data_IF_254107372087
#
_entry.id   IF_254107372087
#
_cell.length_a   1.000
_cell.length_b   1.000
_cell.length_c   1.000
_cell.angle_alpha   90.00
_cell.angle_beta   90.00
_cell.angle_gamma   90.00
#
_symmetry.space_group_name_H-M   'P 1'
#
loop_
_entity.id
_entity.type
_entity.pdbx_description
1 polymer ?
#
# COMPACT_ATOMS: atom_id res chain seq x y z
N UNK A 1 1.77 20.41 -8.08
CA UNK A 1 0.55 19.53 -8.61
C UNK A 1 -0.52 20.03 -7.70
N UNK A 2 -1.59 19.79 -8.55
CA UNK A 2 -3.20 19.38 -8.50
C UNK A 2 -4.26 19.26 -9.40
N UNK A 3 -5.50 19.35 -9.38
CA UNK A 3 -6.24 19.17 -10.48
C UNK A 3 -7.10 20.48 -10.47
N UNK A 4 -8.25 20.36 -12.05
CA UNK A 4 -8.99 21.67 -11.99
C UNK A 4 -10.46 21.71 -10.67
N UNK A 5 -10.63 22.56 -10.42
CA UNK A 5 -11.86 22.90 -9.60
C UNK A 5 -11.38 22.34 -8.06
N UNK A 6 -10.48 22.67 -7.30
CA UNK A 6 -10.24 22.07 -6.62
C UNK A 6 -11.04 21.98 -4.88
N UNK A 7 -10.81 20.99 -4.28
CA UNK A 7 -11.79 20.64 -3.50
C UNK A 7 -10.86 20.15 -2.26
N UNK A 8 -10.85 20.69 -0.57
CA UNK A 8 -10.50 21.02 0.19
C UNK A 8 -10.93 19.81 1.38
N UNK A 9 -12.09 18.81 0.37
CA UNK A 9 -11.81 17.84 1.58
C UNK A 9 -11.44 16.72 0.85
N UNK A 10 -10.63 16.16 2.61
CA UNK A 10 -9.82 14.69 1.90
C UNK A 10 -10.76 13.95 1.22
N UNK A 11 -11.81 13.38 1.47
CA UNK A 11 -12.69 12.36 1.20
C UNK A 11 -12.57 12.82 -0.81
N UNK A 12 -12.70 13.79 -0.89
CA UNK A 12 -12.86 13.92 -2.36
C UNK A 12 -11.59 13.95 -2.65
N UNK A 13 -10.70 15.10 -2.39
CA UNK A 13 -9.20 15.18 -3.10
C UNK A 13 -8.95 13.60 -2.81
N UNK A 14 -9.16 13.06 -1.86
CA UNK A 14 -8.16 11.34 -2.52
C UNK A 14 -9.15 10.39 -3.15
N UNK A 15 -10.14 10.96 -3.15
CA UNK A 15 -10.58 9.81 -4.44
C UNK A 15 -10.37 10.56 -5.91
N UNK A 16 -9.95 11.90 -6.06
CA UNK A 16 -9.74 12.02 -7.52
C UNK A 16 -7.89 11.34 -7.42
N UNK A 17 -7.24 11.48 -6.48
CA UNK A 17 -6.21 10.80 -6.91
C UNK A 17 -5.93 9.61 -6.74
N UNK A 18 -6.76 8.71 -6.04
CA UNK A 18 -6.93 7.57 -6.04
C UNK A 18 -7.27 6.72 -7.78
N UNK A 19 -8.40 7.98 -8.16
CA UNK A 19 -9.22 7.32 -9.72
C UNK A 19 -8.35 7.95 -10.68
N UNK A 20 -7.82 8.70 -10.23
CA UNK A 20 -7.23 10.16 -11.30
C UNK A 20 -8.44 10.58 -12.26
N UNK A 21 -9.43 10.43 -11.52
CA UNK A 21 -10.72 10.84 -12.35
C UNK A 21 -11.60 12.38 -11.82
N UNK A 22 -10.84 13.38 -12.43
CA UNK A 22 -11.44 14.84 -11.27
C UNK A 22 -12.78 15.50 -11.40
N UNK A 23 -13.41 15.03 -12.65
CA UNK A 23 -14.96 14.89 -13.39
C UNK A 23 -15.64 13.94 -12.55
N UNK A 24 -15.19 13.14 -12.36
CA UNK A 24 -16.27 12.19 -12.38
C UNK A 24 -16.12 11.29 -11.22
N UNK A 25 -17.08 10.31 -10.92
CA UNK A 25 -17.31 9.88 -9.23
C UNK A 25 -17.32 7.92 -10.29
N UNK A 26 -15.91 7.43 -9.96
CA UNK A 26 -15.46 6.24 -10.25
C UNK A 26 -15.18 4.87 -9.09
N UNK A 27 -15.43 4.02 -9.41
CA UNK A 27 -15.48 2.95 -8.66
C UNK A 27 -13.61 2.83 -8.62
N UNK A 28 -13.07 2.44 -9.89
CA UNK A 28 -11.85 1.67 -10.24
C UNK A 28 -10.94 2.87 -10.16
N UNK A 29 -9.64 2.38 -8.79
CA UNK A 29 -8.43 3.13 -9.30
C UNK A 29 -7.49 2.82 -10.10
N UNK A 30 -6.69 4.05 -10.29
CA UNK A 30 -5.64 3.73 -11.20
C UNK A 30 -4.40 3.17 -11.55
N UNK A 31 -4.33 2.30 -10.20
CA UNK A 31 -2.58 1.41 -10.13
C UNK A 31 -4.03 -0.16 -10.23
N UNK A 32 -5.24 0.06 -9.72
CA UNK A 32 -6.05 -1.54 -10.41
C UNK A 32 -6.01 -1.90 -11.66
N UNK A 33 -6.43 -0.16 -12.27
CA UNK A 33 -6.17 -0.15 -13.80
C UNK A 33 -4.88 -1.42 -13.82
N UNK A 34 -3.94 -0.50 -13.98
CA UNK A 34 -2.44 -0.78 -14.39
C UNK A 34 -1.79 -1.83 -14.03
N UNK A 35 -2.39 -2.52 -12.43
CA UNK A 35 -2.37 -4.04 -12.06
C UNK A 35 -3.40 -5.24 -13.17
N UNK A 36 -4.13 -4.83 -13.45
CA UNK A 36 -4.64 -5.61 -14.38
C UNK A 36 -4.10 -5.52 -15.97
N UNK A 37 -4.02 -4.44 -16.59
CA UNK A 37 -2.47 -4.20 -16.98
C UNK A 37 -1.19 -4.94 -17.38
N UNK A 38 -1.06 -5.13 -16.19
CA UNK A 38 0.57 -5.71 -15.77
C UNK A 38 0.37 -7.57 -15.99
N UNK A 39 -0.81 -7.95 -15.45
CA UNK A 39 -1.40 -8.96 -15.26
C UNK A 39 -2.71 -9.50 -15.83
N UNK A 40 -2.81 -9.40 -16.83
CA UNK A 40 -4.14 -9.40 -17.53
C UNK A 40 -4.58 -11.58 -17.32
N UNK A 41 -3.98 -12.22 -17.51
CA UNK A 41 -4.11 -13.59 -16.87
C UNK A 41 -4.09 -13.88 -15.65
N UNK A 42 -4.26 -12.71 -14.71
CA UNK A 42 -4.41 -13.43 -13.04
C UNK A 42 -3.17 -14.28 -12.87
N UNK A 43 -2.10 -14.54 -13.41
CA UNK A 43 -0.81 -15.70 -12.66
C UNK A 43 -0.59 -14.93 -11.86
N UNK A 44 -0.42 -14.08 -11.40
CA UNK A 44 0.05 -13.83 -9.91
C UNK A 44 -0.87 -13.03 -9.01
N UNK A 45 -1.21 -13.81 -8.21
CA UNK A 45 -1.72 -12.86 -6.42
C UNK A 45 -1.59 -11.99 -6.57
N UNK A 46 -0.07 -12.10 -5.82
CA UNK A 46 1.16 -10.72 -5.78
C UNK A 46 1.57 -9.39 -6.62
N UNK A 47 0.90 -9.77 -7.23
CA UNK A 47 1.48 -8.44 -8.33
C UNK A 47 1.18 -7.18 -7.69
N UNK A 48 0.42 -6.82 -6.72
CA UNK A 48 0.15 -5.59 -5.99
C UNK A 48 0.08 -6.34 -4.63
N UNK A 49 0.63 -5.47 -3.54
CA UNK A 49 0.82 -5.50 -1.75
C UNK A 49 0.18 -4.06 -1.68
N UNK A 50 -0.68 -3.83 -0.83
CA UNK A 50 -0.74 -3.32 0.11
C UNK A 50 -0.06 -3.20 1.57
N UNK A 51 0.33 -2.63 2.91
CA UNK A 51 0.48 -2.91 3.87
C UNK A 51 0.23 -1.47 4.48
N UNK A 52 -0.99 -1.98 4.97
CA UNK A 52 -1.78 -0.86 6.01
C UNK A 52 -2.99 -1.35 5.93
N UNK A 53 -4.20 -0.38 6.89
CA UNK A 53 -5.44 -0.54 7.01
C UNK A 53 -5.98 -0.41 5.90
N UNK A 54 -6.70 -1.42 5.66
CA UNK A 54 -8.04 -1.76 4.79
C UNK A 54 -7.59 -1.63 2.85
N UNK A 55 -7.51 -2.00 1.63
CA UNK A 55 -7.47 -2.01 0.58
C UNK A 55 -7.94 -0.23 0.35
N UNK A 56 -6.58 0.45 0.18
CA UNK A 56 -7.07 2.11 -1.12
C UNK A 56 -7.61 1.67 -1.97
N UNK A 57 -8.50 2.60 -2.40
CA UNK A 57 -8.85 2.50 -3.74
C UNK A 57 -8.52 2.60 -5.08
N UNK A 58 -7.06 3.19 -4.92
CA UNK A 58 -6.32 3.59 -5.79
C UNK A 58 -6.07 2.09 -6.39
N UNK A 59 -5.27 0.93 -5.66
CA UNK A 59 -5.76 -0.76 -6.23
C UNK A 59 -7.04 -1.03 -6.38
N UNK A 60 -7.87 -0.94 -6.07
CA UNK A 60 -9.31 -1.63 -6.29
C UNK A 60 -9.72 -1.28 -7.27
N UNK A 61 -9.46 -2.61 -8.38
CA UNK A 61 -10.16 -2.80 -10.11
C UNK A 61 -11.05 -3.66 -10.10
N UNK A 62 -12.21 -4.10 -10.61
CA UNK A 62 -12.74 -5.44 -11.18
C UNK A 62 -11.75 -6.40 -11.40
N UNK A 63 -12.07 -7.60 -10.70
CA UNK A 63 -11.06 -8.42 -11.64
C UNK A 63 -9.48 -8.87 -11.19
N UNK A 64 -9.45 -7.72 -10.19
CA UNK A 64 -8.00 -7.11 -9.75
C UNK A 64 -8.00 -7.97 -8.36
N UNK A 65 -6.76 -8.96 -8.09
CA UNK A 65 -6.96 -9.14 -6.47
C UNK A 65 -5.39 -8.33 -6.08
N UNK A 66 -5.56 -7.77 -5.06
CA UNK A 66 -4.46 -7.19 -3.88
C UNK A 66 -4.55 -7.76 -2.83
N UNK A 67 -3.15 -8.28 -2.11
CA UNK A 67 -3.03 -8.73 -0.81
C UNK A 67 -2.82 -7.43 0.08
N UNK A 68 -3.65 -6.83 1.16
CA UNK A 68 -3.69 -6.01 2.06
C UNK A 68 -3.28 -6.51 3.30
N UNK A 69 -1.97 -6.09 3.98
CA UNK A 69 -1.61 -6.60 4.99
C UNK A 69 -1.07 -5.34 6.21
N UNK A 70 -1.96 -5.70 7.14
CA UNK A 70 -1.47 -5.27 8.42
C UNK A 70 -0.39 -4.97 9.06
N UNK A 71 0.12 -6.38 9.19
CA UNK A 71 1.04 -7.18 9.65
C UNK A 71 2.00 -7.76 8.90
N UNK A 72 2.89 -8.21 8.37
CA UNK A 72 3.52 -9.56 7.70
C UNK A 72 3.57 -10.27 8.87
N UNK A 73 3.63 -10.46 10.43
CA UNK A 73 4.21 -11.55 11.28
C UNK A 73 3.34 -12.32 11.19
N UNK A 74 1.86 -11.88 11.30
CA UNK A 74 0.22 -12.43 10.99
C UNK A 74 -0.55 -12.36 10.26
N UNK A 75 0.35 -12.10 9.32
CA UNK A 75 -0.70 -11.87 8.30
C UNK A 75 -1.14 -13.49 7.93
N UNK A 76 -2.70 -13.68 7.62
CA UNK A 76 -2.79 -14.94 7.29
C UNK A 76 -4.39 -15.27 7.93
N UNK A 77 -5.06 -15.87 7.16
CA UNK A 77 -6.25 -16.57 7.70
C UNK A 77 -5.88 -17.74 8.91
N UNK A 78 -6.56 -17.46 10.03
CA UNK A 78 -6.97 -18.08 11.46
C UNK A 78 -5.44 -17.84 12.13
N UNK A 79 -4.69 -16.93 11.73
CA UNK A 79 -3.75 -16.57 12.49
C UNK A 79 -3.88 -16.43 14.50
N UNK A 80 -4.73 -16.91 14.76
CA UNK A 80 -5.21 -17.00 15.89
C UNK A 80 -5.18 -18.75 16.84
N UNK A 81 -4.64 -19.82 15.52
CA UNK A 81 -5.13 -20.70 15.49
C UNK A 81 -3.77 -21.30 15.90
N UNK A 82 -3.02 -21.57 17.10
CA UNK A 82 -1.84 -22.40 17.30
C UNK A 82 -1.37 -23.68 16.93
N UNK A 83 -2.12 -24.61 17.01
CA UNK A 83 -2.06 -25.65 16.30
C UNK A 83 -1.88 -26.19 14.80
N UNK A 84 -0.77 -26.80 14.57
CA UNK A 84 -0.60 -26.66 12.91
C UNK A 84 -1.86 -27.53 12.33
N UNK A 85 -2.22 -28.22 12.85
CA UNK A 85 -3.02 -29.80 12.74
C UNK A 85 -4.35 -28.58 12.38
N UNK A 86 -4.80 -28.17 13.21
CA UNK A 86 -6.09 -27.75 13.81
C UNK A 86 -5.89 -26.28 12.55
N UNK A 87 -4.93 -25.55 12.14
CA UNK A 87 -4.84 -24.83 11.32
C UNK A 87 -5.16 -25.50 9.99
N UNK A 88 -4.72 -26.59 9.36
CA UNK A 88 -4.60 -27.17 8.03
C UNK A 88 -6.39 -27.38 7.97
N UNK A 89 -6.80 -28.78 9.15
CA UNK A 89 -8.42 -28.67 8.89
C UNK A 89 -9.17 -27.25 8.96
N UNK A 90 -8.96 -26.22 9.21
CA UNK A 90 -9.66 -25.50 9.15
C UNK A 90 -9.33 -24.58 7.55
N UNK A 91 -8.39 -24.39 7.17
CA UNK A 91 -8.17 -23.94 5.82
C UNK A 91 -8.75 -25.08 4.87
N UNK A 92 -8.53 -26.65 4.57
CA UNK A 92 -9.75 -27.11 4.26
C UNK A 92 -10.85 -26.91 4.20
N UNK A 93 -11.92 -26.81 5.37
CA UNK A 93 -12.63 -26.07 5.47
C UNK A 93 -13.28 -24.84 4.62
N UNK A 94 -12.27 -24.02 4.95
CA UNK A 94 -12.29 -22.87 4.40
C UNK A 94 -12.33 -22.75 2.60
N UNK A 95 -11.72 -23.65 2.34
CA UNK A 95 -11.60 -24.31 0.90
C UNK A 95 -12.45 -24.88 0.19
N UNK A 96 -12.99 -25.88 1.42
CA UNK A 96 -14.17 -26.58 1.04
C UNK A 96 -15.58 -25.75 0.72
N UNK A 97 -15.71 -24.63 1.52
CA UNK A 97 -16.44 -23.53 1.57
C UNK A 97 -16.76 -22.40 0.48
N UNK A 98 -15.45 -21.78 -0.15
CA UNK A 98 -15.31 -21.49 -1.34
C UNK A 98 -15.45 -21.87 -2.70
N UNK A 99 -14.70 -23.02 -3.19
CA UNK A 99 -14.44 -23.43 -3.97
C UNK A 99 -15.85 -24.21 -4.82
N UNK A 100 -17.08 -25.26 -4.15
CA UNK A 100 -17.71 -24.94 -4.59
C UNK A 100 -19.01 -23.81 -5.19
N UNK A 101 -18.62 -22.49 -4.89
CA UNK A 101 -19.24 -21.63 -5.24
C UNK A 101 -18.73 -21.00 -6.70
N UNK A 102 -17.12 -21.50 -7.00
CA UNK A 102 -16.92 -20.51 -8.54
C UNK A 102 -17.72 -21.49 -9.46
N UNK A 103 -18.31 -20.32 -10.26
CA UNK A 103 -19.56 -20.73 -11.72
C UNK A 103 -20.69 -20.84 -11.05
N UNK A 104 -21.38 -20.35 -9.70
CA UNK A 104 -22.69 -20.53 -9.65
C UNK A 104 -22.97 -18.57 -9.64
N UNK A 105 -22.48 -18.04 -9.97
CA UNK A 105 -22.41 -16.42 -10.83
C UNK A 105 -21.19 -15.77 -10.37
N UNK A 106 -21.34 -14.42 -10.84
CA UNK A 106 -20.19 -13.79 -10.57
C UNK A 106 -20.12 -13.00 -9.35
N UNK A 107 -20.99 -13.10 -8.56
CA UNK A 107 -21.00 -12.50 -7.16
C UNK A 107 -20.26 -13.44 -6.63
N UNK A 108 -20.88 -14.61 -6.67
CA UNK A 108 -20.00 -16.14 -5.92
C UNK A 108 -18.44 -15.95 -6.40
N UNK A 109 -18.05 -15.86 -8.03
CA UNK A 109 -17.66 -16.39 -8.33
C UNK A 109 -16.34 -15.08 -7.94
N UNK A 110 -16.90 -14.10 -7.86
CA UNK A 110 -15.73 -12.99 -6.99
C UNK A 110 -15.24 -13.18 -5.44
N UNK A 111 -16.80 -13.37 -4.98
CA UNK A 111 -15.83 -13.55 -3.38
C UNK A 111 -15.46 -15.24 -3.15
N UNK A 112 -15.46 -15.61 -3.78
CA UNK A 112 -15.06 -17.42 -3.87
C UNK A 112 -13.40 -17.26 -4.49
N UNK A 113 -13.32 -16.72 -5.46
CA UNK A 113 -11.87 -16.01 -5.85
C UNK A 113 -11.06 -15.60 -4.85
N UNK A 114 -11.79 -14.89 -4.52
CA UNK A 114 -10.87 -12.98 -3.39
C UNK A 114 -10.83 -14.01 -2.53
N UNK A 115 -11.75 -15.14 -1.61
CA UNK A 115 -11.47 -15.85 -0.58
C UNK A 115 -10.16 -16.78 -0.43
N UNK A 116 -9.75 -17.79 -1.78
CA UNK A 116 -9.07 -18.42 -2.23
C UNK A 116 -7.39 -17.96 -2.53
N UNK A 117 -7.53 -16.61 -3.22
CA UNK A 117 -6.47 -15.68 -3.17
C UNK A 117 -5.51 -15.13 -2.24
N UNK A 118 -6.97 -14.77 -1.28
CA UNK A 118 -6.12 -14.68 0.18
C UNK A 118 -5.30 -15.83 1.07
N UNK A 119 -6.05 -16.80 1.09
CA UNK A 119 -5.12 -17.85 1.40
C UNK A 119 -4.02 -18.00 0.79
N UNK A 120 -3.87 -18.18 -0.45
CA UNK A 120 -2.63 -18.53 -1.13
C UNK A 120 -1.50 -17.44 -0.91
N UNK A 121 -2.12 -16.28 -0.89
CA UNK A 121 -0.99 -14.90 -0.98
C UNK A 121 -0.64 -14.97 0.74
N UNK A 122 -1.53 -15.43 1.52
CA UNK A 122 -0.71 -15.26 2.89
C UNK A 122 0.07 -16.30 3.27
N UNK A 123 -0.10 -17.75 2.77
CA UNK A 123 1.06 -18.02 2.88
C UNK A 123 2.25 -18.38 1.83
N UNK A 124 1.83 -17.71 0.93
CA UNK A 124 3.57 -16.83 0.21
C UNK A 124 3.74 -15.79 0.80
N UNK A 125 2.99 -14.77 1.84
CA UNK A 125 4.12 -13.98 1.97
C UNK A 125 4.41 -13.67 3.03
N UNK A 126 4.32 -14.87 4.18
CA UNK A 126 4.58 -15.69 5.46
C UNK A 126 6.08 -15.91 5.09
N UNK A 127 6.44 -16.63 4.09
CA UNK A 127 7.50 -16.62 3.75
C UNK A 127 8.39 -15.55 3.90
N UNK A 128 8.33 -13.86 3.73
CA UNK A 128 9.42 -13.50 3.03
C UNK A 128 10.08 -12.67 4.41
N UNK A 129 9.26 -12.53 5.50
CA UNK A 129 10.46 -12.79 6.78
C UNK A 129 11.51 -13.58 7.24
N UNK A 130 11.28 -14.74 6.46
CA UNK A 130 11.99 -16.18 6.91
C UNK A 130 13.82 -15.95 6.23
N UNK A 131 13.83 -15.46 5.37
CA UNK A 131 14.73 -14.97 4.57
C UNK A 131 15.32 -14.24 4.59
N UNK A 132 14.74 -13.30 5.10
CA UNK A 132 15.23 -11.16 5.38
C UNK A 132 16.38 -11.52 6.25
N UNK A 133 17.44 -10.87 5.86
CA UNK A 133 18.68 -9.93 6.82
C UNK A 133 19.09 -8.49 6.66
N UNK A 134 19.46 -7.60 7.33
CA UNK A 134 19.52 -6.26 7.10
C UNK A 134 20.02 -5.81 8.36
N UNK A 135 20.97 -5.28 7.83
CA UNK A 135 21.71 -4.52 8.48
C UNK A 135 21.54 -3.49 9.14
N UNK A 136 20.27 -2.82 8.46
CA UNK A 136 19.75 -1.51 8.66
C UNK A 136 18.13 -1.60 9.37
N UNK A 137 18.65 -1.04 10.79
CA UNK A 137 17.32 -0.98 11.77
C UNK A 137 16.46 0.02 11.48
N UNK A 138 15.66 0.05 11.00
CA UNK A 138 13.99 0.60 10.64
C UNK A 138 13.68 0.95 12.35
N UNK A 139 13.07 2.57 12.16
CA UNK A 139 12.29 3.33 12.96
C UNK A 139 11.37 2.76 13.28
N UNK A 140 10.60 2.74 14.72
CA UNK A 140 9.65 2.20 15.45
C UNK A 140 8.07 2.44 14.68
N UNK A 141 8.39 3.44 13.84
CA UNK A 141 7.01 4.27 13.63
C UNK A 141 5.95 2.68 12.67
N UNK A 142 4.73 2.71 12.79
CA UNK A 142 4.20 1.94 11.86
C UNK A 142 4.55 2.04 10.24
N UNK A 143 4.75 3.07 9.56
CA UNK A 143 5.44 3.50 8.51
C UNK A 143 6.54 2.85 8.14
N UNK A 144 7.44 3.10 8.91
CA UNK A 144 8.82 2.53 9.00
C UNK A 144 8.89 0.99 8.49
N UNK A 145 8.40 0.69 9.85
CA UNK A 145 7.62 -1.12 9.70
C UNK A 145 6.91 -1.64 8.23
N UNK A 146 6.22 -0.68 7.23
CA UNK A 146 5.10 -0.77 6.63
C UNK A 146 6.59 -1.41 5.65
N UNK A 147 6.95 -0.23 5.80
CA UNK A 147 8.38 -0.14 4.72
C UNK A 147 9.47 -0.98 4.70
N UNK A 148 9.59 -1.70 5.80
CA UNK A 148 10.38 -2.61 5.87
C UNK A 148 9.98 -4.18 5.30
N UNK A 149 8.82 -4.17 5.76
CA UNK A 149 8.00 -5.10 5.14
C UNK A 149 7.73 -5.26 3.37
N UNK A 150 7.45 -4.27 3.06
CA UNK A 150 7.88 -4.01 1.48
C UNK A 150 9.49 -4.55 0.91
N UNK A 151 10.75 -4.13 1.82
CA UNK A 151 11.60 -4.97 1.38
C UNK A 151 11.92 -6.02 1.60
N UNK A 152 10.92 -6.55 2.40
CA UNK A 152 11.34 -8.10 2.81
C UNK A 152 10.55 -8.91 1.33
N UNK A 153 9.31 -8.56 1.04
CA UNK A 153 8.33 -9.31 -0.15
C UNK A 153 9.41 -8.52 -1.51
N UNK A 154 9.73 -7.41 -0.92
CA UNK A 154 10.47 -7.13 -2.72
C UNK A 154 11.78 -8.31 -2.93
N UNK A 155 12.40 -8.28 -1.95
CA UNK A 155 13.48 -9.08 -1.83
C UNK A 155 13.56 -10.55 -1.66
N UNK A 156 12.62 -10.87 -1.73
CA UNK A 156 11.79 -12.61 -1.66
C UNK A 156 11.37 -12.84 -3.36
N UNK A 157 11.57 -12.12 -4.22
CA UNK A 157 10.93 -11.85 -5.13
C UNK A 157 9.67 -12.44 -5.45
N UNK A 158 8.76 -12.65 -5.12
CA UNK A 158 7.11 -13.22 -5.51
C UNK A 158 6.88 -12.73 -6.66
N UNK A 159 7.45 -12.03 -7.58
CA UNK A 159 7.25 -11.21 -8.49
C UNK A 159 6.14 -10.06 -8.20
N UNK A 160 6.26 -9.41 -7.23
CA UNK A 160 5.25 -8.17 -7.32
C UNK A 160 5.88 -7.01 -7.74
N UNK A 161 4.94 -6.03 -8.19
CA UNK A 161 5.17 -4.96 -9.35
C UNK A 161 4.74 -3.36 -8.82
N UNK A 162 3.47 -3.72 -7.80
CA UNK A 162 3.31 -2.24 -6.87
C UNK A 162 2.87 -2.89 -5.68
N UNK A 163 4.04 -1.78 -5.03
CA UNK A 163 3.54 -1.84 -3.67
C UNK A 163 2.85 -0.30 -3.11
N UNK A 164 2.00 -0.74 -2.03
CA UNK A 164 1.64 0.53 -1.26
C UNK A 164 1.42 1.02 0.22
N UNK A 165 1.97 1.80 0.97
CA UNK A 165 1.20 1.99 1.81
C UNK A 165 1.25 3.33 2.26
N UNK A 166 0.74 4.30 3.35
CA UNK A 166 1.16 5.56 3.55
C UNK A 166 0.53 5.49 5.20
N UNK A 167 0.86 6.68 5.66
CA UNK A 167 0.39 7.20 7.42
C UNK A 167 -1.15 7.23 7.59
N UNK A 168 -1.31 6.37 8.80
CA UNK A 168 -2.51 6.75 9.23
C UNK A 168 -3.30 8.12 8.76
N UNK A 169 -4.86 7.87 8.32
CA UNK A 169 -5.69 9.19 7.76
C UNK A 169 -5.45 10.14 8.97
N UNK A 170 -5.41 11.33 8.52
CA UNK A 170 -5.40 12.26 9.23
C UNK A 170 -3.86 12.88 9.99
N UNK A 171 -2.78 12.22 10.17
CA UNK A 171 -1.72 12.52 10.25
C UNK A 171 -0.86 13.78 10.04
N UNK A 172 -0.90 13.52 8.92
CA UNK A 172 -0.75 15.14 8.38
C UNK A 172 -1.82 16.31 8.14
N UNK A 173 -2.92 15.93 8.90
CA UNK A 173 -3.78 17.45 8.88
C UNK A 173 -3.61 17.63 9.85
N UNK A 174 -2.49 18.67 10.08
CA UNK A 174 -2.52 19.61 11.56
C UNK A 174 -2.86 21.14 10.59
N UNK A 175 -3.58 21.23 11.70
CA UNK A 175 -3.52 23.28 11.46
C UNK A 175 -3.08 23.87 12.33
N UNK A 176 -2.43 23.67 13.49
CA UNK A 176 -2.27 23.87 14.64
C UNK A 176 -0.99 22.95 15.07
N UNK A 177 0.03 24.02 15.44
CA UNK A 177 1.48 23.84 16.21
C UNK A 177 2.31 22.54 14.81
N UNK A 178 1.84 23.48 13.76
CA UNK A 178 2.54 22.47 12.59
C UNK A 178 3.85 22.76 12.71
N UNK A 179 4.78 24.54 12.94
CA UNK A 179 6.05 24.21 13.10
C UNK A 179 6.63 23.31 13.66
N UNK A 180 5.93 22.70 14.80
CA UNK A 180 6.40 21.61 15.78
C UNK A 180 6.22 20.49 15.15
N UNK A 181 5.31 20.10 14.49
CA UNK A 181 4.48 18.98 14.53
C UNK A 181 5.05 18.08 12.79
N UNK A 182 5.15 18.89 11.92
CA UNK A 182 5.48 19.05 10.21
C UNK A 182 7.11 18.34 10.62
N UNK A 183 7.48 19.30 10.57
CA UNK A 183 9.04 18.65 10.68
C UNK A 183 9.79 17.28 11.48
N UNK A 184 9.02 16.65 12.80
CA UNK A 184 9.01 15.27 12.80
C UNK A 184 8.28 14.20 12.04
N UNK A 185 7.04 14.82 11.81
CA UNK A 185 6.06 13.93 10.85
C UNK A 185 7.16 13.45 9.11
N UNK A 186 7.61 14.67 8.84
CA UNK A 186 8.68 14.43 7.52
C UNK A 186 9.83 13.99 8.04
N UNK A 187 10.27 14.36 8.88
CA UNK A 187 11.53 13.30 9.56
C UNK A 187 11.20 11.75 9.72
N UNK A 188 9.91 11.29 10.23
CA UNK A 188 9.43 9.74 10.40
C UNK A 188 9.44 9.45 8.79
N UNK A 189 8.93 10.18 7.74
CA UNK A 189 8.41 9.78 6.53
C UNK A 189 10.28 9.31 5.63
N UNK A 190 10.52 10.67 5.95
CA UNK A 190 12.65 10.67 5.35
C UNK A 190 13.41 9.75 5.77
N UNK A 191 13.35 9.47 6.93
CA UNK A 191 14.07 8.47 8.01
C UNK A 191 13.64 7.17 7.09
N UNK A 192 12.11 6.66 7.66
CA UNK A 192 11.59 5.54 6.70
C UNK A 192 12.05 5.12 5.23
N UNK A 193 12.33 6.30 4.39
CA UNK A 193 12.76 6.10 3.24
C UNK A 193 13.88 6.06 3.11
N UNK A 194 14.69 6.79 3.75
CA UNK A 194 15.88 6.61 3.79
C UNK A 194 17.05 4.61 3.92
N UNK A 195 16.34 4.70 4.81
CA UNK A 195 16.31 3.31 5.80
C UNK A 195 16.09 1.98 4.90
N UNK A 196 15.10 2.48 3.72
CA UNK A 196 14.10 1.02 2.72
C UNK A 196 16.17 1.48 1.53
N UNK A 197 16.03 2.29 0.95
CA UNK A 197 16.94 2.62 0.19
C UNK A 197 18.32 2.22 0.76
N UNK A 198 18.78 2.12 1.95
CA UNK A 198 19.99 2.07 2.31
C UNK A 198 19.80 0.25 2.79
N UNK A 199 19.24 -0.55 2.60
CA UNK A 199 18.68 -1.89 2.51
C UNK A 199 18.60 -2.51 1.47
N UNK A 200 17.97 -1.78 0.05
CA UNK A 200 18.05 -2.38 -0.96
C UNK A 200 19.30 -2.19 -1.76
N UNK A 201 19.93 -1.62 -0.82
CA UNK A 201 21.41 -1.09 -1.62
C UNK A 201 22.23 -2.22 -0.66
N UNK A 202 22.31 -2.33 0.41
CA UNK A 202 22.73 -3.49 1.14
C UNK A 202 22.82 -5.03 0.51
N UNK A 203 21.63 -5.40 -0.19
CA UNK A 203 21.04 -6.49 -1.26
C UNK A 203 21.24 -5.34 -3.17
N UNK A 204 21.94 -5.05 -3.46
CA UNK A 204 21.93 -4.64 -4.90
C UNK A 204 20.50 -4.31 -5.59
N UNK A 205 19.56 -3.91 -4.97
CA UNK A 205 18.37 -3.77 -5.78
C UNK A 205 17.73 -2.43 -5.61
N UNK A 206 18.45 -1.67 -5.50
CA UNK A 206 17.95 0.10 -4.95
C UNK A 206 17.79 0.28 -6.64
N UNK A 207 18.42 -0.15 -7.42
CA UNK A 207 17.72 0.42 -8.82
C UNK A 207 16.50 -0.19 -9.50
N UNK A 208 16.01 -0.74 -9.16
CA UNK A 208 14.66 -1.88 -9.48
C UNK A 208 13.68 -0.64 -9.56
N UNK A 209 13.86 0.03 -8.01
CA UNK A 209 12.39 0.42 -7.11
C UNK A 209 12.34 1.99 -7.70
N UNK A 210 11.01 2.61 -7.87
CA UNK A 210 10.86 3.94 -7.52
C UNK A 210 9.52 4.16 -6.96
N UNK A 211 9.77 5.50 -6.45
CA UNK A 211 8.49 5.04 -5.01
C UNK A 211 7.79 6.81 -5.41
N UNK A 212 6.91 6.63 -5.60
CA UNK A 212 6.30 7.77 -5.68
C UNK A 212 5.70 8.44 -4.23
N UNK A 213 5.54 9.55 -3.65
CA UNK A 213 4.54 10.17 -2.69
C UNK A 213 4.22 11.26 -3.15
N UNK A 214 2.73 10.71 -2.52
CA UNK A 214 2.30 12.48 -3.04
C UNK A 214 1.06 12.33 -1.64
N UNK A 215 0.43 13.44 -1.64
CA UNK A 215 -0.61 13.65 -0.64
C UNK A 215 -2.28 14.39 -1.50
N UNK A 216 -3.20 14.32 -0.84
CA UNK A 216 -4.00 14.57 -1.76
C UNK A 216 -4.90 16.35 -2.22
N UNK A 217 -3.59 17.18 -1.19
CA UNK A 217 -3.63 18.29 -1.52
C UNK A 217 -2.77 18.60 -0.72
N UNK A 218 -2.29 20.35 -0.54
CA UNK A 218 -0.99 21.24 0.30
C UNK A 218 -1.96 21.92 1.04
N UNK A 219 -1.48 23.10 1.69
CA UNK A 219 -1.50 24.07 2.77
C UNK A 219 -1.72 25.56 1.72
N UNK A 220 -2.35 26.24 2.32
CA UNK A 220 -2.67 27.86 1.91
C UNK A 220 -1.21 28.31 2.49
N UNK A 221 -0.65 29.38 1.58
CA UNK A 221 0.49 30.47 2.23
C UNK A 221 -0.15 30.98 3.33
N UNK A 222 -1.22 31.43 3.54
CA UNK A 222 -1.78 32.39 4.78
C UNK A 222 -1.83 31.42 6.00
N UNK A 223 -1.29 31.63 6.79
CA UNK A 223 -1.27 31.62 8.36
C UNK A 223 -2.62 31.57 9.05
N UNK A 224 -3.35 30.79 9.80
CA UNK A 224 -4.65 30.96 10.63
C UNK A 224 -4.17 31.26 11.78
N UNK A 225 -2.87 31.75 12.52
CA UNK A 225 -2.39 32.11 13.95
C UNK A 225 -1.49 30.88 14.59
N UNK A 226 -1.85 30.01 14.28
CA UNK A 226 -1.26 28.83 14.61
C UNK A 226 -0.64 27.18 13.65
N UNK A 227 -1.20 27.82 12.70
CA UNK A 227 -0.68 26.47 11.62
C UNK A 227 -1.60 27.56 9.79
N UNK A 228 -2.00 26.10 8.93
CA UNK A 228 -2.35 26.49 7.80
C UNK A 228 -3.60 26.03 7.64
N UNK A 229 -4.66 26.18 6.67
CA UNK A 229 -5.31 25.56 6.06
C UNK A 229 -5.17 24.62 4.87
N UNK A 230 -6.27 23.98 4.52
CA UNK A 230 -6.22 23.05 2.84
C UNK A 230 -6.12 24.06 1.84
N UNK A 231 -4.85 23.51 1.33
CA UNK A 231 -4.74 24.20 0.05
C UNK A 231 -4.84 23.63 -1.21
N UNK A 232 -5.43 24.68 -2.94
CA UNK A 232 -5.53 23.61 -3.79
C UNK A 232 -4.33 22.83 -4.71
N UNK A 233 -3.21 22.90 -4.31
CA UNK A 233 -1.52 22.76 -4.53
C UNK A 233 -1.04 22.06 -3.37
N UNK A 234 0.30 20.90 -4.19
CA UNK A 234 0.86 20.28 -3.55
C UNK A 234 2.10 20.00 -3.96
N UNK A 235 2.79 19.40 -3.70
CA UNK A 235 3.80 18.79 -4.24
C UNK A 235 3.96 17.00 -4.20
N UNK A 236 4.70 16.28 -5.15
CA UNK A 236 5.23 15.15 -5.25
C UNK A 236 6.24 14.92 -5.42
N UNK A 237 7.08 13.46 -5.17
CA UNK A 237 8.13 13.03 -5.00
C UNK A 237 8.31 11.77 -5.82
N UNK A 238 9.23 11.75 -7.16
CA UNK A 238 9.63 10.68 -7.39
C UNK A 238 10.99 10.54 -6.92
N UNK A 239 11.48 9.35 -6.17
CA UNK A 239 12.50 9.35 -5.49
C UNK A 239 13.02 7.62 -6.11
N UNK A 240 14.29 7.32 -6.18
CA UNK A 240 14.87 5.94 -7.22
C UNK A 240 16.49 6.41 -7.78
N UNK A 241 16.76 5.80 -7.74
CA UNK A 241 18.23 5.19 -8.65
C UNK A 241 17.87 6.08 -10.40
N UNK A 242 16.64 5.18 -10.59
CA UNK A 242 16.70 5.23 -12.01
C UNK A 242 15.85 6.75 -12.12
N UNK A 243 15.30 7.33 -11.25
CA UNK A 243 15.20 9.01 -11.46
C UNK A 243 15.90 10.11 -11.47
N UNK A 244 15.91 10.49 -12.85
CA UNK A 244 17.05 12.00 -13.07
C UNK A 244 15.84 12.67 -12.49
N UNK A 245 17.26 13.22 -11.46
CA UNK A 245 16.80 14.17 -10.24
C UNK A 245 16.68 15.62 -11.16
N UNK A 246 15.94 16.75 -10.15
CA UNK A 246 15.67 17.55 -10.44
C UNK A 246 13.99 18.35 -10.40
N UNK A 247 13.81 19.60 -10.42
CA UNK A 247 12.34 20.33 -10.65
C UNK A 247 11.82 20.07 -11.82
#
# INVERSE_FOLDING_TARGET
IGYPNPNHSHFRSLDIWHTAEPEKMISEGWLGKAIRDLDPNKENILTAVNFGRGLPRALAASGVSVASVGDLSNYGVLTGMQGADDRSEALDIFARMYAPMIGTGPVSDYLSQTGLDALRGADILSAAPQNYSSSVEYGGSPLAQWIKNIAQVHLADFGTRIFYTGVNPGTFDTHANENITLPKLWGDVSNAIADFHEDLKEHNANEEIVILLFTEFGRRVVDNGSGTDHGSGSVAFLIGDAVKGGL
#
